data_IF_207813961813
#
_entry.id   IF_207813961813
#
_cell.length_a   1.000
_cell.length_b   1.000
_cell.length_c   1.000
_cell.angle_alpha   90.00
_cell.angle_beta   90.00
_cell.angle_gamma   90.00
#
_symmetry.space_group_name_H-M   'P 1'
#
loop_
_entity.id
_entity.type
_entity.pdbx_description
1 polymer ?
#
# COMPACT_ATOMS: atom_id res chain seq x y z
N UNK A 1 -28.99 -6.95 -3.34
CA UNK A 1 -28.91 -5.82 -2.80
C UNK A 1 -27.62 -4.63 -3.10
N UNK A 2 -27.13 -5.49 -3.01
CA UNK A 2 -24.94 -4.85 -3.33
C UNK A 2 -25.14 -4.48 -4.58
N UNK A 3 -25.26 -5.19 -5.53
CA UNK A 3 -25.25 -4.63 -7.44
C UNK A 3 -26.20 -3.48 -7.60
N UNK A 4 -27.10 -3.07 -6.49
CA UNK A 4 -28.37 -2.10 -6.81
C UNK A 4 -27.53 -0.90 -6.51
N UNK A 5 -26.76 -0.52 -5.44
CA UNK A 5 -26.10 0.64 -4.75
C UNK A 5 -25.00 0.76 -5.08
N UNK A 6 -24.18 -0.43 -6.09
CA UNK A 6 -22.95 0.08 -6.87
C UNK A 6 -23.33 0.54 -8.26
N UNK A 7 -24.53 0.14 -8.88
CA UNK A 7 -25.00 0.59 -9.81
C UNK A 7 -25.88 2.43 -9.34
N UNK A 8 -26.63 2.23 -8.47
CA UNK A 8 -26.81 3.75 -7.88
C UNK A 8 -25.85 4.89 -7.70
N UNK A 9 -25.27 4.45 -7.11
CA UNK A 9 -24.09 5.49 -6.81
C UNK A 9 -22.93 5.81 -7.75
N UNK A 10 -22.57 4.64 -8.89
CA UNK A 10 -22.05 4.67 -10.17
C UNK A 10 -22.73 6.00 -10.40
N UNK A 11 -24.10 5.39 -11.44
CA UNK A 11 -25.33 5.87 -11.83
C UNK A 11 -26.02 7.45 -11.26
N UNK A 12 -25.49 7.72 -9.86
CA UNK A 12 -26.10 9.04 -9.30
C UNK A 12 -25.44 9.72 -9.21
N UNK A 13 -23.36 9.38 -9.17
CA UNK A 13 -22.12 10.03 -9.88
C UNK A 13 -22.67 10.40 -10.86
N UNK A 14 -22.77 9.63 -11.84
CA UNK A 14 -22.84 9.62 -13.62
C UNK A 14 -24.54 10.30 -13.37
N UNK A 15 -25.31 10.41 -13.11
CA UNK A 15 -26.36 11.44 -13.20
C UNK A 15 -26.26 12.62 -12.68
N UNK A 16 -25.45 12.63 -11.52
CA UNK A 16 -25.43 13.90 -10.78
C UNK A 16 -24.11 14.97 -11.71
N UNK A 17 -23.46 14.09 -12.72
CA UNK A 17 -22.70 14.59 -13.60
C UNK A 17 -23.04 15.10 -14.75
N UNK A 18 -24.04 13.91 -15.57
CA UNK A 18 -24.82 13.56 -16.26
C UNK A 18 -26.20 14.11 -16.53
N UNK A 19 -26.34 15.43 -16.66
CA UNK A 19 -27.12 16.37 -16.88
C UNK A 19 -27.17 16.94 -18.53
N UNK A 20 -25.76 16.75 -19.30
CA UNK A 20 -25.62 16.30 -20.38
C UNK A 20 -24.83 15.19 -20.79
N UNK A 21 -24.92 15.17 -22.45
CA UNK A 21 -24.36 14.26 -22.95
C UNK A 21 -25.26 12.70 -23.11
N UNK A 22 -26.59 12.81 -23.71
CA UNK A 22 -26.74 11.65 -24.18
C UNK A 22 -26.45 10.10 -24.89
N UNK A 23 -26.65 9.01 -24.61
CA UNK A 23 -26.17 7.82 -25.43
C UNK A 23 -24.75 6.94 -24.56
N UNK A 24 -25.19 6.07 -24.33
CA UNK A 24 -24.26 4.73 -24.69
C UNK A 24 -24.34 3.75 -23.80
N UNK A 25 -24.74 2.97 -24.24
CA UNK A 25 -24.98 0.67 -24.28
C UNK A 25 -23.81 0.67 -23.31
N UNK A 26 -24.25 -0.14 -22.21
CA UNK A 26 -23.30 -1.33 -21.53
C UNK A 26 -23.73 -2.40 -22.07
N UNK A 27 -22.93 -3.13 -22.73
CA UNK A 27 -22.82 -4.59 -22.93
C UNK A 27 -22.15 -5.65 -21.56
N UNK A 28 -22.38 -6.96 -21.06
CA UNK A 28 -21.65 -7.33 -20.01
C UNK A 28 -21.62 -8.66 -21.12
N UNK A 29 -20.86 -9.15 -20.94
CA UNK A 29 -20.30 -10.73 -21.55
C UNK A 29 -19.40 -11.34 -20.84
N UNK A 30 -19.79 -12.79 -20.38
CA UNK A 30 -18.91 -13.16 -18.69
C UNK A 30 -18.18 -15.09 -19.43
N UNK A 31 -17.28 -15.11 -19.09
CA UNK A 31 -16.31 -16.04 -19.26
C UNK A 31 -14.89 -16.05 -18.87
N UNK A 32 -14.26 -17.11 -18.21
CA UNK A 32 -14.37 -18.20 -17.95
C UNK A 32 -13.28 -19.36 -18.73
N UNK A 33 -12.51 -19.93 -17.52
CA UNK A 33 -11.35 -20.79 -17.87
C UNK A 33 -10.20 -20.34 -18.16
N UNK A 34 -8.74 -20.14 -16.91
CA UNK A 34 -7.70 -20.98 -16.93
C UNK A 34 -6.32 -20.26 -17.64
N UNK A 35 -5.54 -20.73 -16.55
CA UNK A 35 -4.52 -20.39 -16.46
C UNK A 35 -3.77 -19.53 -16.88
N UNK A 36 -3.08 -18.60 -16.16
CA UNK A 36 -1.75 -17.35 -16.19
C UNK A 36 -0.72 -18.41 -15.73
N UNK A 37 -0.70 -19.18 -16.98
CA UNK A 37 1.32 -19.75 -16.95
C UNK A 37 2.27 -18.18 -16.89
N UNK A 38 2.91 -18.74 -16.98
CA UNK A 38 4.14 -17.09 -16.92
C UNK A 38 3.56 -15.71 -17.20
N UNK A 39 3.48 -14.96 -15.81
CA UNK A 39 3.81 -13.94 -15.21
C UNK A 39 5.25 -13.67 -15.83
N UNK A 40 5.58 -13.69 -17.25
CA UNK A 40 6.76 -14.36 -17.73
C UNK A 40 7.49 -12.33 -17.77
N UNK A 41 8.74 -12.62 -17.18
CA UNK A 41 9.31 -11.92 -16.83
C UNK A 41 8.66 -10.64 -16.40
N UNK A 42 9.38 -10.39 -14.71
CA UNK A 42 9.67 -9.32 -13.74
C UNK A 42 10.18 -7.46 -14.85
N UNK A 43 9.77 -6.97 -14.27
CA UNK A 43 10.44 -6.38 -12.55
C UNK A 43 9.06 -5.65 -11.84
N UNK A 44 9.18 -5.41 -10.51
CA UNK A 44 8.60 -4.50 -9.62
C UNK A 44 9.90 -4.42 -8.33
N UNK A 45 10.33 -3.55 -8.29
CA UNK A 45 11.24 -2.98 -7.24
C UNK A 45 10.12 -1.39 -6.75
N UNK A 46 10.26 -1.54 -5.50
CA UNK A 46 10.66 -0.56 -4.80
C UNK A 46 10.92 -0.53 -3.14
N UNK A 47 12.17 -0.22 -2.78
CA UNK A 47 11.98 0.06 -1.18
C UNK A 47 11.98 2.02 -1.35
N UNK A 48 11.71 2.63 -0.27
CA UNK A 48 10.95 3.85 0.17
C UNK A 48 12.12 5.07 0.08
N UNK A 49 13.20 5.00 -0.35
CA UNK A 49 14.00 6.15 -0.67
C UNK A 49 14.66 6.07 -2.30
N UNK A 50 13.76 5.91 -3.15
CA UNK A 50 14.02 6.51 -4.26
C UNK A 50 12.77 6.70 -5.08
N UNK A 51 12.69 8.04 -5.63
CA UNK A 51 11.75 8.41 -6.44
C UNK A 51 11.90 7.71 -7.66
N UNK A 52 10.99 7.35 -8.01
CA UNK A 52 10.92 6.25 -9.97
C UNK A 52 9.47 6.50 -10.44
N UNK A 53 8.86 6.80 -11.40
CA UNK A 53 7.86 7.02 -12.13
C UNK A 53 7.50 5.55 -12.42
N UNK A 54 6.17 5.90 -11.90
CA UNK A 54 5.17 4.63 -11.70
C UNK A 54 4.08 4.67 -13.06
N UNK A 55 4.18 3.28 -13.41
CA UNK A 55 3.13 3.28 -14.74
C UNK A 55 1.67 2.74 -13.58
N UNK A 56 0.34 3.20 -14.45
CA UNK A 56 -0.02 2.47 -14.42
C UNK A 56 -0.47 0.85 -15.19
N UNK A 57 -0.19 -0.20 -14.09
CA UNK A 57 -0.94 -0.78 -14.34
C UNK A 57 -2.26 -1.36 -14.11
N UNK A 58 -2.90 -1.99 -15.05
CA UNK A 58 -4.02 -2.42 -14.80
C UNK A 58 -4.11 -3.97 -13.69
N UNK A 59 -5.04 -3.68 -12.43
CA UNK A 59 -4.46 -4.70 -11.77
C UNK A 59 -5.26 -5.81 -12.05
N UNK A 60 -4.36 -6.39 -11.80
CA UNK A 60 -4.94 -8.46 -13.56
C UNK A 60 -6.38 -9.04 -12.92
N UNK A 61 -6.97 -8.57 -11.67
CA UNK A 61 -8.37 -9.25 -11.32
C UNK A 61 -9.35 -8.39 -11.88
N UNK A 62 -8.88 -7.31 -12.10
CA UNK A 62 -10.20 -5.99 -13.00
C UNK A 62 -10.86 -6.44 -13.99
N UNK A 63 -11.86 -6.62 -13.71
CA UNK A 63 -13.10 -7.07 -15.14
C UNK A 63 -13.63 -5.93 -15.39
N UNK A 64 -12.79 -4.70 -15.18
CA UNK A 64 -12.78 -3.94 -16.11
C UNK A 64 -12.26 -2.00 -15.70
N UNK A 65 -11.78 -1.35 -15.87
CA UNK A 65 -11.42 0.24 -15.64
C UNK A 65 -12.18 0.85 -16.32
N UNK A 66 -12.89 1.79 -15.89
CA UNK A 66 -13.41 2.87 -16.33
C UNK A 66 -12.78 4.85 -15.79
N UNK A 67 -12.75 5.41 -17.18
CA UNK A 67 -11.91 6.62 -16.64
C UNK A 67 -12.71 7.01 -18.02
N UNK A 68 -13.52 8.08 -17.20
CA UNK A 68 -14.36 8.93 -17.67
C UNK A 68 -13.85 10.91 -17.37
N UNK A 69 -13.48 11.25 -18.35
CA UNK A 69 -13.42 13.35 -18.24
C UNK A 69 -14.32 13.38 -19.65
N UNK A 70 -14.11 14.53 -19.14
CA UNK A 70 -14.99 15.43 -20.61
C UNK A 70 -14.49 15.00 -22.08
N UNK A 71 -15.48 14.33 -22.88
CA UNK A 71 -14.97 13.65 -23.85
C UNK A 71 -13.99 12.53 -23.83
N UNK A 72 -13.91 12.14 -23.02
CA UNK A 72 -13.01 10.69 -22.96
C UNK A 72 -13.49 9.24 -22.28
N UNK A 73 -14.51 8.75 -22.76
CA UNK A 73 -15.19 7.61 -22.16
C UNK A 73 -13.64 6.21 -22.33
N UNK A 74 -13.02 6.34 -21.83
CA UNK A 74 -12.16 5.04 -21.77
C UNK A 74 -12.75 3.63 -21.01
N UNK A 75 -13.01 2.53 -21.79
CA UNK A 75 -12.94 1.53 -21.33
C UNK A 75 -11.98 0.57 -22.00
N UNK A 76 -11.31 -0.51 -20.47
CA UNK A 76 -10.30 -1.25 -20.45
C UNK A 76 -10.61 -2.37 -20.27
N UNK A 77 -11.03 -4.01 -20.95
CA UNK A 77 -10.84 -5.07 -20.23
C UNK A 77 -9.18 -5.93 -20.55
N UNK A 78 -9.10 -6.61 -19.72
CA UNK A 78 -7.57 -6.97 -19.67
C UNK A 78 -8.41 -8.46 -20.97
N UNK A 79 -7.14 -8.24 -21.96
CA UNK A 79 -6.98 -9.45 -23.04
C UNK A 79 -5.46 -10.21 -22.74
N UNK A 80 -4.55 -9.25 -22.45
CA UNK A 80 -3.68 -9.65 -21.99
C UNK A 80 -2.32 -8.17 -21.25
N UNK A 81 -1.18 -8.08 -20.63
CA UNK A 81 -1.15 -7.12 -19.86
C UNK A 81 0.02 -6.24 -21.38
N UNK A 82 -0.64 -6.19 -22.26
CA UNK A 82 -0.26 -5.21 -23.52
C UNK A 82 -0.78 -3.47 -23.12
N UNK A 83 0.38 -2.61 -23.05
CA UNK A 83 -0.18 -1.01 -23.23
C UNK A 83 -1.55 -1.43 -24.38
N UNK A 84 -2.50 0.07 -23.67
CA UNK A 84 -3.89 -0.36 -24.05
C UNK A 84 -3.91 0.92 -25.22
N UNK A 85 -3.78 0.25 -26.45
CA UNK A 85 -3.85 0.97 -27.83
C UNK A 85 -5.41 1.42 -27.28
N UNK A 86 -5.33 3.08 -27.52
CA UNK A 86 -6.45 4.11 -27.75
C UNK A 86 -7.27 3.26 -28.74
N UNK A 87 -8.59 2.62 -28.77
CA UNK A 87 -9.68 2.36 -28.93
C UNK A 87 -10.41 3.69 -30.02
N UNK A 88 -10.18 5.22 -29.61
CA UNK A 88 -10.05 6.36 -30.40
C UNK A 88 -9.08 7.35 -29.93
N UNK A 89 -9.12 8.32 -30.96
CA UNK A 89 -7.54 9.42 -30.44
C UNK A 89 -8.02 10.19 -29.23
N UNK A 90 -7.53 9.76 -28.26
CA UNK A 90 -7.15 11.13 -27.35
C UNK A 90 -7.03 12.27 -27.73
N UNK A 91 -7.65 13.67 -27.92
CA UNK A 91 -7.64 14.71 -28.02
C UNK A 91 -6.61 15.51 -27.01
N UNK A 92 -5.89 14.78 -25.86
CA UNK A 92 -5.11 15.51 -25.07
C UNK A 92 -4.36 14.81 -24.63
N UNK A 93 -3.61 13.55 -26.02
CA UNK A 93 -2.66 12.85 -25.49
C UNK A 93 -1.95 12.48 -27.20
N UNK A 94 -1.02 12.80 -27.22
CA UNK A 94 -0.25 12.09 -28.83
C UNK A 94 0.36 10.98 -29.01
N UNK A 95 -0.01 9.91 -29.57
CA UNK A 95 0.04 8.55 -30.02
C UNK A 95 1.54 8.38 -28.96
N UNK A 96 2.62 9.28 -29.44
CA UNK A 96 4.26 9.45 -28.78
C UNK A 96 4.04 9.03 -27.86
N UNK A 97 3.11 9.82 -26.81
CA UNK A 97 3.27 9.68 -25.26
C UNK A 97 2.54 8.38 -24.80
N UNK A 98 3.33 7.66 -23.68
CA UNK A 98 2.71 6.21 -22.87
C UNK A 98 1.93 7.17 -22.02
N UNK A 99 0.85 6.44 -21.86
CA UNK A 99 -0.24 6.59 -21.01
C UNK A 99 0.38 5.89 -19.20
N UNK A 100 1.15 5.61 -18.59
CA UNK A 100 1.29 5.11 -17.77
C UNK A 100 2.20 6.40 -17.61
N UNK A 101 3.48 6.62 -18.62
CA UNK A 101 4.08 7.83 -17.71
C UNK A 101 3.16 9.53 -17.54
N UNK A 102 2.72 9.09 -18.23
CA UNK A 102 1.62 11.01 -18.23
C UNK A 102 -0.29 10.69 -17.57
N UNK A 103 0.08 9.58 -17.40
CA UNK A 103 -1.08 9.61 -16.74
C UNK A 103 -1.64 10.82 -15.42
N UNK A 104 -1.03 11.41 -14.99
CA UNK A 104 -0.96 12.40 -14.37
C UNK A 104 -0.86 13.80 -14.95
N UNK A 105 -1.13 13.79 -15.97
CA UNK A 105 -1.19 14.61 -17.17
C UNK A 105 -2.50 14.55 -17.61
N UNK A 106 -3.56 13.69 -17.46
CA UNK A 106 -4.44 13.69 -18.31
C UNK A 106 -5.73 13.91 -17.53
N UNK A 107 -6.77 14.77 -18.28
CA UNK A 107 -8.03 15.29 -17.37
C UNK A 107 -8.70 14.18 -17.25
N UNK A 108 -8.62 13.59 -16.39
CA UNK A 108 -9.42 12.58 -15.88
C UNK A 108 -10.13 13.22 -14.27
N UNK A 109 -11.82 13.01 -14.50
CA UNK A 109 -12.55 13.59 -13.40
C UNK A 109 -12.43 12.36 -12.48
N UNK A 110 -12.81 11.02 -12.84
CA UNK A 110 -12.65 10.26 -11.73
C UNK A 110 -11.85 8.92 -12.72
N UNK A 111 -11.27 7.27 -11.42
CA UNK A 111 -11.09 6.45 -11.97
C UNK A 111 -12.17 5.27 -11.04
N UNK A 112 -12.56 4.69 -12.13
CA UNK A 112 -14.06 3.40 -11.15
C UNK A 112 -12.61 2.22 -11.43
N UNK A 113 -12.60 1.16 -10.84
CA UNK A 113 -11.95 0.19 -10.88
C UNK A 113 -12.79 -0.88 -10.14
N UNK A 114 -13.49 -1.99 -11.01
CA UNK A 114 -14.10 -2.70 -11.13
C UNK A 114 -13.58 -4.14 -10.55
N UNK A 115 -13.64 -4.71 -8.75
CA UNK A 115 -13.07 -5.63 -8.43
C UNK A 115 -13.93 -7.06 -9.11
N UNK A 116 -12.95 -8.22 -9.02
CA UNK A 116 -13.35 -9.58 -9.00
C UNK A 116 -13.78 -9.67 -7.56
N UNK A 117 -15.18 -10.73 -7.21
CA UNK A 117 -15.30 -10.66 -6.37
C UNK A 117 -14.72 -11.90 -5.24
N UNK A 118 -13.45 -12.33 -5.46
CA UNK A 118 -12.45 -12.82 -5.37
C UNK A 118 -11.36 -12.65 -5.28
N UNK A 119 -11.10 -11.83 -5.33
CA UNK A 119 -10.38 -10.41 -5.52
C UNK A 119 -10.05 -9.58 -5.82
N UNK A 120 -10.04 -8.18 -4.57
CA UNK A 120 -9.65 -7.10 -5.04
C UNK A 120 -8.28 -7.10 -5.40
N UNK A 121 -8.25 -6.36 -6.34
CA UNK A 121 -6.53 -6.47 -7.00
C UNK A 121 -5.51 -4.92 -6.49
N UNK A 122 -4.40 -5.08 -6.05
CA UNK A 122 -3.83 -3.63 -5.82
C UNK A 122 -4.03 -2.79 -6.39
N UNK A 123 -4.46 -1.81 -5.83
CA UNK A 123 -4.91 -0.37 -6.35
C UNK A 123 -3.18 -0.02 -7.37
N UNK A 124 -3.37 0.68 -8.38
CA UNK A 124 -2.37 1.21 -8.85
C UNK A 124 -1.17 2.25 -7.90
N UNK A 125 -0.64 2.39 -7.63
CA UNK A 125 0.37 3.20 -6.14
C UNK A 125 -0.35 4.51 -6.49
N UNK A 126 -0.01 5.37 -7.57
CA UNK A 126 -0.77 6.29 -7.88
C UNK A 126 -2.01 6.56 -7.37
N UNK A 127 -2.47 5.86 -7.74
CA UNK A 127 -4.09 5.83 -6.98
C UNK A 127 -4.61 6.47 -5.07
N UNK A 128 -3.34 5.78 -4.60
CA UNK A 128 -3.23 5.86 -3.35
C UNK A 128 -3.64 6.96 -2.36
N UNK A 129 -4.56 7.26 -2.06
CA UNK A 129 -4.19 8.72 -1.26
C UNK A 129 -3.37 8.88 -0.22
N UNK A 130 -3.02 10.21 -0.25
CA UNK A 130 -1.76 10.79 0.51
C UNK A 130 -2.51 11.18 1.60
N UNK A 131 -2.10 10.96 2.82
CA UNK A 131 -2.59 11.45 3.92
C UNK A 131 -1.21 11.27 4.98
N UNK A 132 -1.38 13.41 5.74
CA UNK A 132 -0.64 13.99 6.86
C UNK A 132 -1.04 13.59 7.90
N UNK A 133 -0.48 14.20 9.08
CA UNK A 133 -1.25 14.81 10.18
C UNK A 133 -1.36 16.18 10.49
N UNK A 134 -2.95 15.90 10.58
CA UNK A 134 -3.17 17.42 10.52
C UNK A 134 -3.46 17.75 11.91
N UNK A 135 -3.66 17.06 12.62
CA UNK A 135 -3.73 17.61 14.32
C UNK A 135 -3.61 16.08 15.27
N UNK A 136 -4.01 16.61 16.78
CA UNK A 136 -3.89 15.07 17.03
C UNK A 136 -5.36 15.09 18.54
N UNK A 137 -5.85 13.94 18.68
CA UNK A 137 -6.76 14.20 19.09
C UNK A 137 -6.63 14.39 20.87
N UNK A 138 -7.09 14.46 21.76
CA UNK A 138 -6.82 14.49 23.15
C UNK A 138 -6.45 13.29 23.80
N UNK A 139 -6.88 12.32 23.34
CA UNK A 139 -6.35 10.82 23.90
C UNK A 139 -4.52 11.17 22.45
N UNK A 140 -4.10 11.93 22.14
CA UNK A 140 -2.73 12.19 21.42
C UNK A 140 -2.78 11.07 20.43
N UNK A 141 -3.64 10.94 19.72
CA UNK A 141 -4.39 9.66 18.85
C UNK A 141 -3.66 11.04 17.62
N UNK A 142 -3.00 10.45 16.42
CA UNK A 142 -3.12 11.26 14.89
C UNK A 142 -3.88 11.52 14.12
N UNK A 143 -4.63 12.42 13.73
CA UNK A 143 -5.91 12.86 13.11
C UNK A 143 -5.27 12.98 12.02
N UNK A 144 -5.60 11.79 10.55
CA UNK A 144 -4.99 11.97 9.47
C UNK A 144 -5.95 12.62 8.38
N UNK A 145 -5.36 14.21 8.13
CA UNK A 145 -5.82 14.83 6.55
C UNK A 145 -5.19 14.37 5.45
N UNK A 146 -5.58 14.48 4.25
CA UNK A 146 -5.18 14.57 2.96
C UNK A 146 -3.89 15.33 2.91
N UNK A 147 -2.59 14.92 2.07
CA UNK A 147 -1.77 15.73 2.01
C UNK A 147 -2.04 16.51 0.32
N UNK A 148 -1.44 17.61 0.70
CA UNK A 148 -1.48 18.59 -0.45
C UNK A 148 -1.26 18.01 -2.20
N UNK A 149 0.15 16.77 -2.17
CA UNK A 149 0.29 16.46 -3.33
C UNK A 149 -0.42 15.52 -3.26
N UNK A 150 -1.60 14.49 -2.81
CA UNK A 150 -2.62 13.63 -2.99
C UNK A 150 -3.27 14.25 -4.28
N UNK A 151 -3.37 13.36 -5.36
CA UNK A 151 -3.62 13.58 -6.68
C UNK A 151 -5.50 13.16 -6.38
N UNK A 152 -5.61 12.04 -6.08
CA UNK A 152 -6.87 11.36 -6.03
C UNK A 152 -7.24 11.17 -4.23
N UNK A 153 -8.34 11.12 -4.29
CA UNK A 153 -9.33 11.01 -3.22
C UNK A 153 -10.13 9.61 -3.44
N UNK A 154 -9.91 8.75 -2.51
CA UNK A 154 -11.03 7.32 -2.76
C UNK A 154 -12.18 7.98 -1.88
N UNK A 155 -13.33 7.45 -2.61
CA UNK A 155 -14.71 8.09 -1.92
C UNK A 155 -15.59 6.69 -2.32
N UNK A 156 -15.35 5.52 -2.67
CA UNK A 156 -15.50 4.63 -2.35
C UNK A 156 -14.71 3.20 -2.19
N UNK A 157 -15.13 2.29 -1.49
CA UNK A 157 -13.81 1.25 -1.38
C UNK A 157 -14.77 -0.09 -0.56
N UNK A 158 -15.01 -1.33 -1.63
CA UNK A 158 -15.21 -2.37 -1.33
C UNK A 158 -14.74 -3.92 -2.03
N UNK A 159 -15.44 -5.05 -1.81
CA UNK A 159 -14.74 -6.38 -2.27
C UNK A 159 -15.54 -5.80 -4.04
N UNK A 160 -16.16 -4.90 -4.22
CA UNK A 160 -16.51 -5.07 -5.75
C UNK A 160 -16.21 -4.24 -6.75
N UNK A 161 -15.61 -2.60 -5.47
CA UNK A 161 -14.87 -1.94 -6.69
C UNK A 161 -13.97 -0.71 -6.03
N UNK A 162 -13.44 0.18 -6.66
CA UNK A 162 -13.15 1.76 -5.99
C UNK A 162 -13.13 2.61 -6.62
N UNK A 163 -13.76 3.67 -6.45
CA UNK A 163 -13.56 4.96 -7.23
C UNK A 163 -12.98 5.92 -6.39
N UNK A 164 -12.71 6.47 -7.32
CA UNK A 164 -11.12 7.72 -7.22
C UNK A 164 -12.07 8.84 -7.90
N UNK A 165 -11.68 10.54 -7.48
CA UNK A 165 -11.92 11.25 -8.19
C UNK A 165 -11.09 12.32 -7.91
N UNK A 166 -10.32 12.71 -8.91
CA UNK A 166 -9.80 14.09 -9.29
C UNK A 166 -9.76 15.34 -8.02
N UNK A 167 -8.68 15.57 -6.97
CA UNK A 167 -8.70 16.48 -6.16
C UNK A 167 -8.50 18.07 -6.88
N UNK A 168 -7.32 18.13 -8.06
CA UNK A 168 -7.11 18.94 -8.79
C UNK A 168 -7.95 19.03 -9.50
N UNK A 169 -9.04 19.97 -9.62
CA UNK A 169 -9.90 20.45 -10.64
C UNK A 169 -9.69 21.57 -11.54
N UNK A 170 -8.92 22.18 -11.42
CA UNK A 170 -8.47 23.21 -12.05
C UNK A 170 -8.02 22.49 -13.80
N UNK A 171 -7.41 21.41 -13.80
CA UNK A 171 -7.15 20.87 -14.82
C UNK A 171 -8.05 20.39 -15.60
N UNK A 172 -9.17 20.16 -15.25
CA UNK A 172 -10.58 19.84 -16.09
C UNK A 172 -11.12 20.65 -16.61
N UNK A 173 -11.37 20.52 -18.23
CA UNK A 173 -12.11 21.03 -18.78
C UNK A 173 -13.71 20.92 -18.43
N UNK A 174 -13.86 21.42 -17.10
CA UNK A 174 -15.55 21.25 -16.28
C UNK A 174 -15.80 23.41 -16.27
N UNK A 175 -16.89 23.04 -16.36
CA UNK A 175 -17.33 24.88 -16.03
C UNK A 175 -17.69 25.03 -14.35
N UNK A 176 -17.56 26.19 -14.10
CA UNK A 176 -17.34 26.55 -12.47
C UNK A 176 -18.36 25.89 -11.12
N UNK A 177 -19.83 25.49 -11.65
CA UNK A 177 -20.75 24.56 -11.22
C UNK A 177 -19.99 23.21 -10.97
N UNK A 178 -19.90 22.79 -11.90
CA UNK A 178 -19.55 21.06 -12.16
C UNK A 178 -18.12 20.84 -11.35
N UNK A 179 -17.35 21.77 -11.08
CA UNK A 179 -16.27 22.16 -10.09
C UNK A 179 -16.16 21.99 -9.22
N UNK A 180 -16.99 22.86 -8.97
CA UNK A 180 -17.61 22.81 -7.41
C UNK A 180 -18.29 22.06 -6.80
N UNK A 181 -18.78 21.50 -7.46
CA UNK A 181 -19.91 20.00 -6.96
C UNK A 181 -18.62 19.32 -6.95
N UNK A 182 -17.97 18.37 -7.96
CA UNK A 182 -16.80 17.40 -7.70
C UNK A 182 -15.76 17.88 -6.23
N UNK A 183 -15.70 18.92 -6.10
CA UNK A 183 -14.77 19.16 -4.69
C UNK A 183 -15.89 19.15 -3.62
N UNK A 184 -17.11 19.02 -3.78
CA UNK A 184 -18.33 19.36 -2.29
C UNK A 184 -18.22 17.54 -2.44
N UNK A 185 -18.55 16.72 -3.55
CA UNK A 185 -18.41 15.17 -3.21
C UNK A 185 -16.92 14.35 -2.61
N UNK A 186 -15.67 15.53 -2.99
CA UNK A 186 -14.63 14.78 -2.15
C UNK A 186 -14.23 15.12 -0.99
N UNK A 187 -15.18 16.48 -0.51
CA UNK A 187 -15.26 16.61 0.49
C UNK A 187 -16.01 15.80 1.45
N UNK A 188 -17.29 15.71 0.97
CA UNK A 188 -18.50 15.07 1.87
C UNK A 188 -17.86 13.62 2.09
N UNK A 189 -17.50 12.47 0.66
CA UNK A 189 -17.24 11.17 0.44
C UNK A 189 -16.23 10.72 0.90
N UNK A 190 -15.14 11.63 0.48
CA UNK A 190 -14.03 10.88 1.37
C UNK A 190 -13.69 10.09 2.39
N UNK A 191 -13.35 8.79 1.61
CA UNK A 191 -12.74 7.92 3.06
C UNK A 191 -11.47 7.78 3.51
N UNK A 192 -11.52 8.86 4.55
CA UNK A 192 -10.15 9.46 5.17
C UNK A 192 -9.66 8.08 6.15
N UNK A 193 -8.76 7.91 6.31
CA UNK A 193 -8.66 6.95 7.13
C UNK A 193 -8.87 6.08 8.27
N UNK A 194 -9.86 7.81 9.11
CA UNK A 194 -10.76 6.76 10.35
C UNK A 194 -12.11 6.82 9.57
N UNK A 195 -12.38 7.07 8.19
CA UNK A 195 -14.03 6.87 7.91
C UNK A 195 -13.67 5.33 7.24
N UNK A 196 -12.73 4.81 6.69
CA UNK A 196 -12.47 3.58 6.25
C UNK A 196 -12.55 2.83 7.37
N UNK A 197 -11.48 2.83 8.26
CA UNK A 197 -11.39 2.20 9.46
C UNK A 197 -12.80 1.92 10.06
N UNK A 198 -13.64 2.56 10.56
CA UNK A 198 -14.92 2.41 10.46
C UNK A 198 -15.72 2.11 9.96
N UNK A 199 -15.89 2.20 8.65
CA UNK A 199 -16.60 1.08 7.44
C UNK A 199 -16.21 -0.33 7.04
N UNK A 200 -15.31 -0.40 7.60
CA UNK A 200 -14.51 -1.85 7.23
C UNK A 200 -14.75 -2.62 8.88
N UNK A 201 -14.56 -1.79 9.61
CA UNK A 201 -15.01 -2.22 11.00
C UNK A 201 -16.89 -2.78 11.15
N UNK A 202 -17.23 -1.83 10.75
CA UNK A 202 -18.58 -1.99 11.07
C UNK A 202 -19.23 -3.08 9.99
N UNK A 203 -18.61 -3.70 8.72
CA UNK A 203 -19.15 -4.51 8.49
C UNK A 203 -18.14 -6.40 9.06
N UNK A 204 -18.28 -6.05 10.25
CA UNK A 204 -17.90 -7.33 10.59
C UNK A 204 -19.31 -8.26 11.31
N UNK A 205 -20.08 -8.62 10.06
CA UNK A 205 -20.57 -9.56 10.41
C UNK A 205 -19.97 -10.97 9.24
N UNK A 206 -20.22 -12.16 9.93
CA UNK A 206 -18.99 -13.58 9.02
C UNK A 206 -19.25 -13.38 7.87
N UNK A 207 -18.30 -13.51 7.00
CA UNK A 207 -18.47 -14.68 6.21
C UNK A 207 -19.65 -14.78 4.72
N UNK A 208 -19.77 -13.62 4.41
CA UNK A 208 -20.77 -13.49 3.58
C UNK A 208 -20.39 -14.73 2.27
N UNK A 209 -21.04 -15.36 2.41
CA UNK A 209 -21.31 -16.20 0.98
C UNK A 209 -20.00 -17.47 1.29
N UNK A 210 -20.30 -18.91 1.63
CA UNK A 210 -19.23 -19.55 2.13
C UNK A 210 -18.33 -20.31 0.84
N UNK A 211 -17.91 -19.14 0.39
CA UNK A 211 -16.54 -19.29 -0.80
C UNK A 211 -15.17 -19.01 0.24
N UNK A 212 -14.62 -19.54 0.70
CA UNK A 212 -13.39 -18.68 1.39
C UNK A 212 -12.27 -18.09 0.54
N UNK A 213 -11.81 -16.57 0.66
CA UNK A 213 -11.84 -15.62 -0.10
C UNK A 213 -10.43 -14.82 0.40
N UNK A 214 -9.41 -15.98 0.08
CA UNK A 214 -7.98 -15.21 0.89
C UNK A 214 -7.96 -13.86 0.24
N UNK A 215 -7.38 -13.75 -0.99
CA UNK A 215 -6.88 -13.00 -2.11
C UNK A 215 -7.59 -11.63 -1.28
N UNK A 216 -8.93 -11.72 -1.69
CA UNK A 216 -9.63 -10.48 -1.01
C UNK A 216 -9.00 -9.91 0.12
N UNK A 217 -8.94 -10.69 1.43
CA UNK A 217 -8.24 -10.17 2.30
C UNK A 217 -6.74 -9.74 2.13
N UNK A 218 -6.07 -10.72 1.91
CA UNK A 218 -4.55 -10.38 1.32
C UNK A 218 -4.81 -8.47 0.81
N UNK A 219 -5.59 -8.17 -0.48
CA UNK A 219 -5.38 -7.05 -0.89
C UNK A 219 -5.38 -6.25 -0.35
N UNK A 220 -6.69 -6.55 0.40
CA UNK A 220 -7.51 -5.56 1.15
C UNK A 220 -6.10 -5.07 2.20
N UNK A 221 -5.57 -6.03 3.14
CA UNK A 221 -4.66 -5.58 4.13
C UNK A 221 -3.89 -4.94 3.17
N UNK A 222 -2.72 -5.84 2.39
CA UNK A 222 -1.91 -4.22 1.34
C UNK A 222 -2.23 -3.23 1.31
N UNK A 223 -3.31 -2.82 0.84
CA UNK A 223 -4.19 -1.23 0.66
C UNK A 223 -4.04 -0.65 1.75
N UNK A 224 -4.51 -1.15 3.43
CA UNK A 224 -4.49 -1.06 4.65
C UNK A 224 -3.05 -0.36 4.89
N UNK A 225 -2.32 -1.62 5.05
CA UNK A 225 -0.69 -1.17 5.44
C UNK A 225 -0.23 0.23 4.53
N UNK A 226 -0.57 -0.01 3.11
CA UNK A 226 0.29 1.63 2.49
C UNK A 226 -0.42 2.60 2.77
N UNK A 227 -2.44 2.80 3.29
CA UNK A 227 -2.79 4.19 4.20
C UNK A 227 -2.28 3.69 5.84
N UNK A 228 -1.40 3.45 6.55
CA UNK A 228 -0.71 3.55 7.50
C UNK A 228 -1.75 2.87 8.51
N UNK A 229 -2.76 2.10 8.22
CA UNK A 229 -4.07 1.43 9.06
C UNK A 229 -3.42 -0.14 9.60
N UNK A 230 -2.34 -0.14 9.94
CA UNK A 230 -1.17 -1.28 10.04
C UNK A 230 -1.99 -2.24 11.15
N UNK A 231 -2.41 -2.07 11.84
CA UNK A 231 -3.19 -2.90 12.83
C UNK A 231 -4.45 -3.95 12.16
N UNK A 232 -5.55 -3.34 11.16
CA UNK A 232 -6.52 -3.53 10.58
C UNK A 232 -5.84 -4.29 9.35
N UNK A 233 -4.42 -4.16 8.96
CA UNK A 233 -3.73 -4.57 7.84
C UNK A 233 -3.45 -5.62 8.13
N UNK A 234 -2.84 -6.14 9.81
CA UNK A 234 -2.87 -7.41 10.04
C UNK A 234 -3.40 -8.29 10.47
N UNK A 235 -4.78 -7.30 10.45
CA UNK A 235 -6.56 -8.55 10.89
C UNK A 235 -6.60 -9.19 9.36
N UNK A 236 -6.55 -8.36 8.59
CA UNK A 236 -6.47 -8.71 7.47
C UNK A 236 -5.62 -9.21 6.85
N UNK A 237 -4.43 -9.37 6.90
CA UNK A 237 -3.51 -10.43 5.87
C UNK A 237 -3.20 -11.65 6.90
N UNK A 238 -3.48 -12.13 8.17
CA UNK A 238 -3.83 -12.84 8.90
C UNK A 238 -5.12 -13.57 8.43
N UNK A 239 -6.15 -12.69 8.26
CA UNK A 239 -7.21 -14.13 7.25
C UNK A 239 -6.90 -14.45 6.22
N UNK A 240 -6.21 -13.66 5.42
CA UNK A 240 -5.55 -14.56 4.51
C UNK A 240 -4.62 -15.46 4.02
N UNK A 241 -3.66 -15.27 5.36
CA UNK A 241 -2.91 -16.76 5.65
C UNK A 241 -3.46 -18.14 6.27
N UNK A 242 -4.51 -17.58 7.32
CA UNK A 242 -5.34 -18.84 7.97
C UNK A 242 -6.30 -19.54 6.98
N UNK A 243 -6.81 -19.01 5.75
CA UNK A 243 -7.47 -19.16 4.66
C UNK A 243 -6.59 -19.83 3.92
N UNK A 244 -5.09 -19.46 3.66
CA UNK A 244 -4.52 -20.26 2.88
C UNK A 244 -3.14 -19.97 3.56
N UNK A 245 -2.72 -21.29 4.61
CA UNK A 245 -1.24 -20.89 5.16
C UNK A 245 0.00 -21.42 3.52
N UNK A 246 0.16 -21.91 2.76
CA UNK A 246 0.36 -22.53 1.73
C UNK A 246 1.06 -21.51 0.67
N UNK A 247 0.57 -20.76 0.70
CA UNK A 247 0.82 -19.52 0.22
C UNK A 247 2.18 -18.13 0.73
N UNK A 248 3.36 -18.29 0.07
CA UNK A 248 4.39 -17.74 0.33
C UNK A 248 4.24 -15.78 0.23
N UNK A 249 3.67 -15.75 -0.87
CA UNK A 249 2.87 -14.16 -1.04
C UNK A 249 1.96 -13.41 0.15
N UNK A 250 1.25 -14.91 0.96
CA UNK A 250 0.51 -14.56 2.15
C UNK A 250 1.22 -14.27 3.42
N UNK A 251 2.64 -14.94 3.31
CA UNK A 251 3.00 -15.14 4.61
C UNK A 251 3.99 -14.20 4.26
N UNK A 252 4.66 -13.63 3.81
CA UNK A 252 5.46 -12.02 3.16
C UNK A 252 4.92 -11.16 3.46
N UNK A 253 3.55 -10.97 2.76
CA UNK A 253 2.92 -9.83 3.28
C UNK A 253 2.28 -9.79 4.56
N UNK A 254 1.70 -10.88 5.81
CA UNK A 254 1.96 -10.51 7.02
C UNK A 254 2.61 -10.72 7.67
N UNK A 255 3.96 -11.05 7.11
CA UNK A 255 5.70 -10.67 7.70
C UNK A 255 5.53 -8.78 7.47
N UNK A 256 5.64 -8.57 6.80
CA UNK A 256 5.57 -7.19 6.39
C UNK A 256 4.63 -6.63 7.19
N UNK A 257 3.54 -6.61 7.70
CA UNK A 257 2.56 -5.88 8.32
C UNK A 257 3.54 -6.23 9.72
N UNK A 258 3.79 -7.12 10.60
CA UNK A 258 3.96 -7.31 11.59
C UNK A 258 5.25 -6.53 11.94
N UNK A 259 6.49 -6.41 11.06
CA UNK A 259 7.51 -5.44 10.65
C UNK A 259 7.22 -4.31 10.90
N UNK A 260 5.91 -3.72 9.80
CA UNK A 260 5.70 -2.22 10.06
C UNK A 260 4.74 -1.93 11.12
N UNK A 261 4.11 -2.64 11.99
CA UNK A 261 4.25 -2.45 13.70
C UNK A 261 5.12 -2.33 14.73
N UNK A 262 5.70 -3.46 14.25
CA UNK A 262 7.46 -3.38 15.21
C UNK A 262 7.53 -1.89 15.46
N UNK A 263 8.14 -1.49 13.63
CA UNK A 263 8.53 -0.01 13.46
C UNK A 263 7.97 1.23 14.00
N UNK A 264 6.51 1.27 13.82
CA UNK A 264 5.78 2.63 14.31
C UNK A 264 6.03 2.04 15.97
N UNK A 265 5.66 0.71 17.07
CA UNK A 265 5.99 1.22 18.06
C UNK A 265 7.51 1.55 18.70
N UNK A 266 8.59 1.10 17.79
CA UNK A 266 9.71 1.34 18.24
C UNK A 266 9.77 3.04 17.94
N UNK A 267 9.18 3.65 17.21
CA UNK A 267 9.14 5.47 16.81
C UNK A 267 8.28 6.02 17.73
N UNK A 268 7.47 5.38 18.67
CA UNK A 268 6.64 5.85 19.72
C UNK A 268 7.71 5.54 21.06
N UNK A 269 8.28 4.12 21.07
CA UNK A 269 9.18 4.36 22.06
C UNK A 269 10.11 5.30 22.41
N UNK A 270 11.04 5.64 20.85
CA UNK A 270 11.71 6.84 20.42
C UNK A 270 11.57 8.16 20.94
N UNK A 271 9.70 8.22 20.57
CA UNK A 271 9.61 9.87 21.14
C UNK A 271 9.33 9.51 22.56
N UNK A 272 8.59 8.50 23.17
CA UNK A 272 8.51 9.15 24.66
C UNK A 272 9.91 9.28 25.21
N UNK A 273 10.62 8.36 24.61
CA UNK A 273 12.14 8.16 25.38
C UNK A 273 12.97 9.87 24.90
N UNK A 274 12.50 10.56 23.98
CA UNK A 274 12.83 12.01 23.54
C UNK A 274 12.37 12.59 24.47
N UNK A 275 10.74 12.59 24.89
CA UNK A 275 9.83 13.20 25.87
C UNK A 275 10.43 12.95 27.27
N UNK A 276 11.04 12.09 27.90
CA UNK A 276 11.70 11.80 29.27
C UNK A 276 12.93 12.47 29.31
N UNK A 277 13.62 12.54 28.24
CA UNK A 277 15.01 13.35 28.42
C UNK A 277 14.32 14.79 28.42
N UNK A 278 13.52 15.62 27.98
CA UNK A 278 13.01 16.59 27.92
C UNK A 278 12.86 17.16 29.04
N UNK A 279 11.63 16.56 29.88
CA UNK A 279 10.46 16.49 30.92
C UNK A 279 11.65 17.02 32.03
N UNK A 280 12.68 15.75 32.42
CA UNK A 280 13.74 16.04 33.52
C UNK A 280 14.65 16.98 33.55
N UNK A 281 14.77 18.17 32.67
CA UNK A 281 15.41 19.10 32.54
C UNK A 281 16.77 18.63 31.90
N UNK A 282 17.17 18.01 31.91
CA UNK A 282 18.48 17.65 31.42
C UNK A 282 19.22 17.67 29.93
N UNK A 283 20.59 17.94 29.99
CA UNK A 283 21.26 18.28 29.21
C UNK A 283 21.40 17.01 28.32
N UNK A 284 21.55 17.32 26.62
CA UNK A 284 22.26 15.64 26.04
C UNK A 284 23.18 15.19 26.75
N UNK A 285 23.28 14.31 27.01
CA UNK A 285 24.60 13.38 27.62
C UNK A 285 24.85 13.83 29.18
N UNK A 286 23.67 13.55 30.07
CA UNK A 286 24.09 13.50 31.03
C UNK A 286 24.37 12.39 31.91
N UNK A 287 24.66 12.00 32.58
CA UNK A 287 24.53 10.56 33.55
C UNK A 287 23.10 10.61 33.92
N UNK A 288 22.44 9.17 33.18
CA UNK A 288 21.24 8.67 33.71
C UNK A 288 20.99 8.00 34.93
N UNK A 289 22.35 7.62 35.71
CA UNK A 289 22.27 7.44 37.25
C UNK A 289 21.63 8.69 38.07
N UNK A 290 22.04 9.51 37.50
CA UNK A 290 21.77 11.03 38.08
C UNK A 290 20.31 11.66 37.92
N UNK A 291 19.60 11.14 37.28
CA UNK A 291 18.02 11.46 37.20
C UNK A 291 17.13 11.18 38.20
N UNK A 292 16.00 11.69 38.38
CA UNK A 292 15.37 11.41 39.68
C UNK A 292 14.36 9.88 39.34
N UNK A 293 14.58 9.40 40.86
CA UNK A 293 13.95 7.91 40.51
C UNK A 293 13.06 7.74 39.83
N UNK A 294 11.37 8.33 39.80
CA UNK A 294 10.69 8.31 38.77
C UNK A 294 11.05 8.36 37.11
N UNK A 295 11.78 8.93 36.70
CA UNK A 295 12.34 9.22 35.60
C UNK A 295 13.19 8.30 34.84
N UNK A 296 14.41 7.85 35.93
CA UNK A 296 15.30 6.35 35.85
C UNK A 296 14.63 5.26 35.06
N UNK A 297 13.29 4.84 35.96
CA UNK A 297 12.73 3.84 36.49
C UNK A 297 11.98 3.90 34.66
N UNK A 298 11.49 4.84 34.52
CA UNK A 298 10.61 4.93 32.78
C UNK A 298 11.65 4.82 31.70
N UNK A 299 12.93 5.05 31.84
CA UNK A 299 14.24 5.03 30.52
C UNK A 299 14.45 3.97 30.70
N UNK A 300 14.78 3.14 31.97
CA UNK A 300 14.75 1.65 32.00
C UNK A 300 13.98 0.98 31.46
N UNK A 301 12.81 1.02 31.49
CA UNK A 301 11.64 0.57 30.92
C UNK A 301 11.88 0.37 29.38
N UNK A 302 11.69 1.71 29.02
CA UNK A 302 11.56 2.11 27.33
C UNK A 302 12.80 1.69 26.66
N UNK A 303 14.23 1.52 27.27
CA UNK A 303 15.04 1.67 26.88
C UNK A 303 15.21 -0.42 26.47
N UNK A 304 14.85 -1.15 27.75
CA UNK A 304 14.42 -2.46 27.50
C UNK A 304 13.48 -2.63 26.31
N UNK A 305 12.47 -2.02 26.38
CA UNK A 305 11.31 -2.34 25.16
C UNK A 305 12.04 -1.66 23.42
N UNK A 306 12.83 -0.78 23.41
CA UNK A 306 13.89 -0.68 22.23
C UNK A 306 14.77 -1.27 21.86
N UNK A 307 15.19 -2.13 23.26
CA UNK A 307 16.12 -2.79 22.70
C UNK A 307 15.43 -4.38 22.07
N UNK A 308 14.38 -5.00 22.36
CA UNK A 308 13.31 -5.80 22.27
C UNK A 308 13.00 -5.39 21.00
N UNK A 309 13.08 -4.14 20.34
CA UNK A 309 12.08 -3.75 19.09
C UNK A 309 13.34 -3.70 18.14
N UNK A 310 14.57 -4.53 18.07
CA UNK A 310 15.88 -4.29 17.37
C UNK A 310 16.52 -5.98 16.96
N UNK A 311 15.82 -6.98 18.19
CA UNK A 311 16.43 -8.25 18.35
C UNK A 311 15.28 -8.67 16.98
N UNK A 312 15.87 -9.67 16.16
CA UNK A 312 15.20 -10.42 15.31
C UNK A 312 14.30 -11.74 15.84
N UNK A 313 15.10 -11.99 16.82
CA UNK A 313 14.72 -13.28 17.78
C UNK A 313 13.46 -12.67 18.82
N UNK A 314 13.70 -12.06 19.27
CA UNK A 314 11.98 -11.10 19.77
C UNK A 314 11.84 -10.41 19.16
N UNK A 315 11.50 -8.85 19.54
CA UNK A 315 10.44 -7.69 19.21
C UNK A 315 9.60 -7.92 20.08
N UNK A 316 8.86 -6.58 19.76
CA UNK A 316 7.63 -6.26 20.78
C UNK A 316 6.89 -6.83 20.80
N UNK A 317 6.11 -7.20 22.52
CA UNK A 317 4.54 -7.52 22.49
C UNK A 317 3.70 -6.41 22.29
N UNK A 318 2.13 -7.41 21.32
CA UNK A 318 1.50 -6.78 20.97
C UNK A 318 -0.15 -7.23 21.53
N UNK A 319 -1.03 -6.93 21.36
CA UNK A 319 -2.31 -8.04 21.58
C UNK A 319 -2.25 -9.38 20.36
N UNK A 320 -2.02 -10.39 20.88
CA UNK A 320 -2.06 -11.62 20.18
C UNK A 320 -1.10 -11.59 19.68
N UNK A 321 0.53 -11.13 20.09
CA UNK A 321 1.52 -11.57 19.42
C UNK A 321 2.63 -10.92 20.39
N UNK A 322 3.36 -12.30 20.59
CA UNK A 322 4.57 -12.24 21.79
C UNK A 322 5.83 -11.80 21.23
N UNK A 323 6.01 -11.73 20.01
CA UNK A 323 7.56 -11.36 19.55
C UNK A 323 6.99 -11.23 17.95
N UNK A 324 6.81 -9.71 18.09
CA UNK A 324 6.29 -9.49 16.76
C UNK A 324 7.96 -9.42 15.39
N UNK A 325 9.01 -9.27 15.63
CA UNK A 325 9.96 -9.81 14.91
C UNK A 325 10.35 -11.27 14.41
N UNK A 326 10.35 -12.15 15.74
CA UNK A 326 10.32 -13.35 15.21
C UNK A 326 9.36 -14.16 14.19
N UNK A 327 7.96 -13.78 15.15
CA UNK A 327 7.10 -13.69 13.93
C UNK A 327 6.95 -13.36 12.64
N UNK A 328 7.79 -12.27 12.63
CA UNK A 328 7.58 -12.01 11.58
C UNK A 328 9.05 -12.56 10.27
N UNK A 329 9.94 -12.88 11.06
CA UNK A 329 11.15 -13.50 10.38
C UNK A 329 10.92 -14.91 10.10
N UNK A 330 10.11 -15.14 11.06
CA UNK A 330 9.46 -16.52 10.99
C UNK A 330 8.87 -17.28 9.61
N UNK A 331 7.63 -16.07 9.35
CA UNK A 331 6.88 -15.91 8.15
C UNK A 331 7.41 -15.70 7.03
N UNK A 332 8.52 -15.02 6.91
CA UNK A 332 9.61 -14.66 5.86
C UNK A 332 10.27 -16.40 5.60
N UNK A 333 10.81 -17.35 6.28
CA UNK A 333 11.33 -18.02 6.44
C UNK A 333 10.48 -19.49 5.70
N UNK A 334 9.09 -19.16 6.40
CA UNK A 334 7.74 -20.41 6.08
C UNK A 334 7.52 -19.92 4.41
N UNK A 335 7.73 -18.78 4.00
CA UNK A 335 7.33 -17.83 2.65
C UNK A 335 8.96 -18.38 1.78
N UNK A 336 9.84 -18.29 1.76
CA UNK A 336 10.81 -19.00 1.27
C UNK A 336 11.07 -20.60 1.33
N UNK A 337 10.54 -21.43 2.40
CA UNK A 337 10.32 -22.66 2.61
C UNK A 337 9.61 -23.33 1.15
N UNK A 338 7.95 -22.48 1.62
CA UNK A 338 7.06 -23.13 0.02
C UNK A 338 7.94 -22.82 -0.98
N UNK A 339 8.33 -21.53 -1.24
CA UNK A 339 8.65 -21.14 -2.86
C UNK A 339 10.29 -20.52 -2.38
N UNK A 340 11.36 -21.30 -2.77
CA UNK A 340 12.90 -21.22 -2.36
C UNK A 340 13.49 -19.63 -3.56
N UNK A 341 12.35 -19.97 -4.77
CA UNK A 341 12.84 -18.94 -5.58
C UNK A 341 11.31 -17.35 -5.14
N UNK A 342 11.11 -17.38 -4.39
CA UNK A 342 10.11 -16.26 -3.85
C UNK A 342 11.22 -14.73 -3.54
N UNK A 343 11.94 -14.12 -4.14
CA UNK A 343 13.62 -13.51 -4.25
C UNK A 343 12.67 -11.76 -3.21
N UNK A 344 11.20 -11.47 -3.19
CA UNK A 344 10.24 -10.92 -2.74
C UNK A 344 10.77 -10.84 -1.00
N UNK A 345 10.51 -12.18 -0.59
CA UNK A 345 11.21 -12.41 1.12
C UNK A 345 12.52 -12.11 1.14
N UNK A 346 13.58 -12.65 0.41
CA UNK A 346 15.19 -12.11 0.35
C UNK A 346 15.07 -10.69 0.55
N UNK A 347 14.53 -9.92 -0.51
CA UNK A 347 14.57 -8.54 -0.57
C UNK A 347 14.01 -7.67 0.65
N UNK A 348 12.69 -8.67 1.19
CA UNK A 348 12.01 -7.75 2.41
C UNK A 348 12.93 -8.04 3.39
N UNK A 349 13.24 -8.99 3.79
CA UNK A 349 14.40 -9.22 4.89
C UNK A 349 15.77 -8.79 4.91
N UNK A 350 16.43 -8.13 3.32
CA UNK A 350 17.70 -7.23 3.50
C UNK A 350 16.63 -6.25 4.07
N UNK A 351 15.75 -5.47 3.47
CA UNK A 351 15.45 -4.33 3.90
C UNK A 351 15.07 -3.97 5.89
N UNK A 352 14.67 -4.99 5.76
CA UNK A 352 14.27 -5.24 7.72
C UNK A 352 15.68 -5.17 8.16
N UNK A 353 16.30 -6.33 7.78
CA UNK A 353 17.57 -6.34 8.71
C UNK A 353 18.17 -4.56 8.35
N UNK A 354 18.14 -4.28 7.58
CA UNK A 354 19.43 -2.87 7.32
C UNK A 354 18.42 -1.84 8.21
N UNK A 355 17.34 -1.81 8.71
CA UNK A 355 16.32 -0.89 9.23
C UNK A 355 16.27 -1.21 11.09
N UNK A 356 17.04 -2.48 11.18
CA UNK A 356 17.38 -3.68 12.80
C UNK A 356 18.61 -3.25 13.26
N UNK A 357 19.66 -2.46 12.30
CA UNK A 357 21.28 -2.22 12.26
C UNK A 357 21.74 -3.41 11.73
N UNK A 358 21.50 -4.53 11.13
CA UNK A 358 21.72 -6.14 11.31
C UNK A 358 22.47 -6.13 9.65
N UNK A 359 23.22 -5.02 9.65
CA UNK A 359 23.84 -4.85 8.35
C UNK A 359 24.69 -6.52 7.43
N UNK A 360 25.30 -6.85 8.54
CA UNK A 360 25.89 -8.25 8.05
C UNK A 360 24.69 -8.96 7.53
N UNK A 361 23.66 -9.59 8.31
CA UNK A 361 22.29 -10.36 7.89
C UNK A 361 21.89 -9.88 6.78
N UNK A 362 21.43 -8.05 6.76
CA UNK A 362 21.28 -7.77 5.06
C UNK A 362 22.02 -8.02 4.24
N UNK A 363 23.38 -7.89 4.22
CA UNK A 363 24.14 -7.96 2.97
C UNK A 363 23.69 -9.78 2.72
N UNK A 364 23.74 -10.66 3.57
CA UNK A 364 23.45 -12.22 3.14
C UNK A 364 22.00 -12.01 2.16
N UNK A 365 21.72 -11.43 2.93
CA UNK A 365 19.87 -11.58 2.66
C UNK A 365 20.05 -10.96 0.77
N UNK A 366 20.69 -9.39 0.60
CA UNK A 366 21.05 -8.85 -0.50
C UNK A 366 21.91 -9.83 -1.60
N UNK A 367 23.07 -10.56 -1.59
CA UNK A 367 23.80 -11.74 -2.11
C UNK A 367 22.38 -13.17 -2.32
N UNK A 368 21.90 -13.48 -1.49
CA UNK A 368 20.43 -14.73 -1.56
C UNK A 368 19.72 -13.59 -2.93
N UNK A 369 19.20 -12.51 -2.67
CA UNK A 369 18.61 -12.09 -3.53
C UNK A 369 18.78 -11.85 -4.97
N UNK A 370 20.49 -11.46 -5.36
CA UNK A 370 21.01 -11.50 -6.43
C UNK A 370 20.54 -12.71 -6.71
N UNK A 371 21.19 -13.70 -6.29
CA UNK A 371 21.60 -15.01 -6.64
C UNK A 371 19.88 -15.85 -6.95
N UNK A 372 18.76 -15.76 -6.64
CA UNK A 372 17.39 -15.75 -6.82
C UNK A 372 17.08 -15.11 -8.10
N UNK A 373 17.67 -13.93 -7.79
CA UNK A 373 16.61 -13.00 -9.02
C UNK A 373 17.43 -13.22 -10.47
N UNK A 374 18.43 -13.53 -10.15
CA UNK A 374 20.00 -13.75 -11.36
C UNK A 374 19.97 -12.50 -12.11
N UNK A 375 19.92 -11.60 -11.25
CA UNK A 375 20.71 -10.25 -11.82
C UNK A 375 21.76 -10.27 -12.97
N UNK A 376 21.35 -10.14 -14.12
CA UNK A 376 22.51 -9.45 -14.89
C UNK A 376 23.54 -8.68 -14.90
N UNK A 377 24.61 -9.55 -14.66
CA UNK A 377 26.21 -8.76 -14.36
C UNK A 377 26.58 -8.00 -15.26
N UNK A 378 25.57 -6.95 -16.53
CA UNK A 378 26.23 -6.21 -17.08
C UNK A 378 26.36 -4.97 -16.30
N UNK A 379 27.20 -4.79 -16.11
CA UNK A 379 27.32 -2.71 -15.63
C UNK A 379 26.39 -2.18 -15.98
N UNK A 380 25.41 -1.89 -17.27
CA UNK A 380 24.72 -0.54 -18.32
C UNK A 380 23.47 -1.69 -17.33
N UNK A 381 23.00 -2.32 -16.81
CA UNK A 381 21.90 -3.05 -16.15
C UNK A 381 21.60 -1.87 -15.06
N UNK A 382 20.55 -1.56 -14.90
CA UNK A 382 19.60 -1.13 -14.24
C UNK A 382 19.74 -1.26 -13.19
N UNK A 383 19.08 -2.50 -12.68
CA UNK A 383 19.25 -3.95 -11.29
C UNK A 383 20.53 -3.82 -10.89
N UNK A 384 21.57 -4.11 -11.65
CA UNK A 384 22.64 -4.28 -11.60
C UNK A 384 23.40 -3.38 -10.39
N UNK A 385 23.01 -1.82 -11.30
CA UNK A 385 23.83 -0.85 -10.75
C UNK A 385 23.26 -0.18 -9.42
N UNK A 386 22.00 -0.46 -9.09
CA UNK A 386 21.01 -0.26 -7.70
C UNK A 386 21.73 -1.64 -7.22
N UNK A 387 22.24 -2.70 -7.24
CA UNK A 387 22.22 -4.16 -6.51
C UNK A 387 23.75 -3.45 -6.10
N UNK A 388 24.66 -2.84 -6.66
CA UNK A 388 25.91 -2.60 -6.67
C UNK A 388 26.34 -1.05 -5.41
N UNK A 389 25.12 0.06 -5.87
CA UNK A 389 24.92 0.82 -4.56
C UNK A 389 24.52 0.38 -3.48
N UNK A 390 23.42 -0.36 -2.75
CA UNK A 390 22.94 -0.95 -2.23
C UNK A 390 24.15 -2.01 -1.06
N UNK A 391 24.48 -2.45 -2.30
CA UNK A 391 26.02 -3.17 -1.16
C UNK A 391 27.01 -2.49 -0.78
N UNK A 392 27.39 -1.37 -1.41
CA UNK A 392 28.62 -0.26 -0.87
C UNK A 392 28.16 0.27 0.26
N UNK A 393 26.53 0.58 0.33
CA UNK A 393 25.95 1.46 1.41
C UNK A 393 26.10 0.34 2.84
N UNK A 394 25.49 -1.18 2.68
CA UNK A 394 25.69 -2.17 3.43
C UNK A 394 26.81 -2.33 4.05
N UNK A 395 27.86 -2.20 3.19
CA UNK A 395 29.42 -2.45 3.33
C UNK A 395 30.06 -1.55 4.45
N UNK A 396 29.72 0.15 3.80
CA UNK A 396 30.09 1.29 4.76
C UNK A 396 29.30 1.09 5.93
N UNK A 397 27.79 0.80 6.35
CA UNK A 397 27.54 0.87 7.52
C UNK A 397 27.85 -0.44 8.53
N UNK A 398 28.89 -1.69 7.77
CA UNK A 398 29.51 -2.78 8.67
C UNK A 398 30.57 -2.07 9.11
N UNK A 399 31.36 -1.41 8.46
CA UNK A 399 32.65 -0.48 8.70
C UNK A 399 32.40 0.65 10.05
N UNK A 400 31.08 1.30 9.89
CA UNK A 400 31.18 2.25 11.13
C UNK A 400 30.91 1.35 12.43
#
# INVERSE_FOLDING_TARGET
MQRRQILILAVCLLLLIGAVIAGYFVYTYSGGGDDDEYLERHPIKRDYDSILFEQIQIPENAKGIFVDGPQCKVVARRKTLQTIPFARENPYMPRSKRFEQNFDELKLAFVFIKHSLDNISYLPARLYPLYKVSRYTKAGKPVLAAHPESKWALVYFDETASVFIRRNVEMLELNEKEKKKLLDIVKEKELTPGKLEREISKKIPGIVSGKQRPFFHYNRGVFLRTVRLCELALQELGKAVRLRPDSEYFQNGYAAALFHINYLKKAGIENELRNLKGQAGIKPKTDVTRWPEKYREQYKILIAELEKSHDPERGLQVAGHKALLKECFDHMKEALRLNPGYFEAWKNMKIMYAQLGQYRKALECLEMYEKVKNIPKDPKNIERRQYEREKIQLLKAIRR
#
